data_IF_405482351773
#
_entry.id   IF_405482351773
#
_cell.length_a   1.000
_cell.length_b   1.000
_cell.length_c   1.000
_cell.angle_alpha   90.00
_cell.angle_beta   90.00
_cell.angle_gamma   90.00
#
_symmetry.space_group_name_H-M   'P 1'
#
loop_
_entity.id
_entity.type
_entity.pdbx_description
1 polymer ?
#
# COMPACT_ATOMS: atom_id res chain seq x y z
N UNK A 1 -7.00 2.07 22.43
CA UNK A 1 -6.53 1.30 21.49
C UNK A 1 -5.70 2.07 20.23
N UNK A 2 -4.47 2.20 19.83
CA UNK A 2 -3.39 2.86 18.92
C UNK A 2 -3.73 3.02 17.97
N UNK A 3 -4.64 1.67 17.39
CA UNK A 3 -5.24 1.86 16.00
C UNK A 3 -6.43 2.59 15.45
N UNK A 4 -6.99 2.73 16.88
CA UNK A 4 -8.39 3.71 16.94
C UNK A 4 -7.73 5.27 17.16
N UNK A 5 -6.77 5.28 17.77
CA UNK A 5 -6.15 6.67 17.82
C UNK A 5 -5.74 7.33 16.51
N UNK A 6 -5.24 6.22 15.63
CA UNK A 6 -4.34 6.56 14.47
C UNK A 6 -5.41 7.16 13.33
N UNK A 7 -6.43 6.35 13.46
CA UNK A 7 -7.83 6.23 12.49
C UNK A 7 -8.53 7.63 12.90
N UNK A 8 -8.30 8.13 13.83
CA UNK A 8 -9.32 9.55 14.42
C UNK A 8 -8.61 10.57 13.92
N UNK A 9 -6.87 10.73 14.00
CA UNK A 9 -6.24 11.70 13.68
C UNK A 9 -6.02 12.20 12.14
N UNK A 10 -6.31 10.55 11.78
CA UNK A 10 -6.15 10.69 9.97
C UNK A 10 -8.16 11.34 9.33
N UNK A 11 -9.11 11.07 10.49
CA UNK A 11 -10.43 11.44 9.92
C UNK A 11 -10.05 13.22 9.79
N UNK A 12 -9.23 13.60 10.52
CA UNK A 12 -8.75 14.88 10.83
C UNK A 12 -8.07 16.13 9.91
N UNK A 13 -7.86 15.17 8.76
CA UNK A 13 -6.54 15.13 7.85
C UNK A 13 -7.29 15.32 6.39
N UNK A 14 -8.04 16.43 5.91
CA UNK A 14 -8.68 16.38 4.58
C UNK A 14 -7.85 16.54 3.16
N UNK A 15 -6.39 16.14 3.26
CA UNK A 15 -5.27 16.00 2.34
C UNK A 15 -5.18 14.17 2.44
N UNK A 16 -5.76 13.73 3.15
CA UNK A 16 -5.48 12.14 2.86
C UNK A 16 -6.37 11.56 2.85
N UNK A 17 -6.67 10.33 1.68
CA UNK A 17 -8.26 10.08 1.31
C UNK A 17 -7.10 8.20 1.98
N UNK A 18 -8.15 7.79 2.66
CA UNK A 18 -8.67 5.98 3.66
C UNK A 18 -9.71 5.95 2.42
N UNK A 19 -8.57 4.43 1.98
CA UNK A 19 -9.40 3.63 1.24
C UNK A 19 -9.48 1.71 1.67
N UNK A 20 -10.17 1.71 2.34
CA UNK A 20 -9.85 0.51 3.42
C UNK A 20 -10.64 -1.19 2.32
N UNK A 21 -9.67 -2.06 3.00
CA UNK A 21 -10.50 -3.80 1.99
C UNK A 21 -9.57 -3.03 0.47
N UNK A 22 -8.48 -2.32 0.64
CA UNK A 22 -7.74 -2.62 -1.24
C UNK A 22 -6.16 -3.18 -0.37
N UNK A 23 -6.54 -4.35 -1.75
CA UNK A 23 -5.09 -5.38 -1.70
C UNK A 23 -4.17 -5.00 -2.74
N UNK A 24 -2.84 -4.77 -2.93
CA UNK A 24 -2.15 -4.55 -3.82
C UNK A 24 -2.22 -5.88 -4.74
N UNK A 25 -2.47 -5.88 -6.08
CA UNK A 25 -1.79 -6.60 -6.98
C UNK A 25 -1.00 -6.88 -7.59
N UNK A 26 -0.32 -5.63 -8.44
CA UNK A 26 0.94 -4.98 -9.11
C UNK A 26 1.08 -3.90 -8.81
N UNK A 27 2.54 -3.52 -9.52
CA UNK A 27 3.41 -2.77 -8.96
C UNK A 27 4.35 -1.86 -10.72
N UNK A 28 3.64 -1.02 -10.86
CA UNK A 28 5.04 -0.26 -12.14
C UNK A 28 5.40 0.79 -11.97
N UNK A 29 6.94 0.77 -11.93
CA UNK A 29 7.39 2.30 -11.69
C UNK A 29 8.02 2.54 -12.58
N UNK A 30 8.01 3.87 -13.09
CA UNK A 30 8.61 4.69 -14.07
C UNK A 30 9.40 5.87 -13.49
N UNK A 31 10.05 6.23 -14.31
CA UNK A 31 11.29 7.25 -13.87
C UNK A 31 10.80 8.04 -12.88
N UNK A 32 9.37 8.86 -12.28
CA UNK A 32 9.03 9.85 -12.08
C UNK A 32 7.46 9.55 -11.28
N UNK A 33 7.20 8.27 -11.75
CA UNK A 33 6.00 7.59 -11.23
C UNK A 33 5.64 6.34 -11.04
N UNK A 34 5.16 6.26 -9.90
CA UNK A 34 4.60 4.63 -9.20
C UNK A 34 3.15 4.30 -9.38
N UNK A 35 2.59 3.71 -10.30
CA UNK A 35 1.23 3.15 -10.57
C UNK A 35 1.12 1.64 -9.78
N UNK A 36 0.12 2.07 -8.81
CA UNK A 36 -0.73 0.21 -8.10
C UNK A 36 -1.07 0.03 -8.63
N UNK A 37 -1.74 -1.35 -9.26
CA UNK A 37 -2.60 -2.13 -9.37
C UNK A 37 -3.21 -2.81 -8.24
N UNK A 38 -4.64 -2.86 -7.72
CA UNK A 38 -5.42 -2.46 -6.60
C UNK A 38 -6.90 -3.04 -6.84
N UNK A 39 -7.32 -4.59 -6.25
CA UNK A 39 -7.89 -4.84 -6.17
C UNK A 39 -9.56 -4.15 -4.68
N UNK A 40 -10.39 -3.74 -4.91
CA UNK A 40 -11.06 -3.06 -3.80
C UNK A 40 -12.82 -3.37 -4.57
N UNK A 41 -13.21 -4.62 -3.41
CA UNK A 41 -14.60 -5.03 -3.84
C UNK A 41 -14.79 -5.72 -4.23
N UNK A 42 -13.50 -6.94 -5.45
CA UNK A 42 -13.89 -7.69 -6.54
C UNK A 42 -13.39 -6.92 -7.61
N UNK A 43 -13.26 -4.92 -7.43
CA UNK A 43 -12.59 -4.31 -9.13
C UNK A 43 -11.23 -4.26 -8.60
N UNK A 44 -10.76 -4.32 -9.93
CA UNK A 44 -9.44 -3.63 -10.40
C UNK A 44 -9.45 -2.40 -10.43
N UNK A 45 -8.67 -1.56 -9.57
CA UNK A 45 -8.36 -0.11 -9.70
C UNK A 45 -6.85 0.14 -9.90
N UNK A 46 -6.42 1.19 -10.91
CA UNK A 46 -5.20 1.62 -10.88
C UNK A 46 -4.93 3.05 -9.88
N UNK A 47 -3.81 3.28 -9.05
CA UNK A 47 -3.85 4.17 -8.11
C UNK A 47 -2.49 4.67 -8.76
N UNK A 48 -2.03 5.62 -9.11
CA UNK A 48 -0.92 6.54 -9.58
C UNK A 48 -0.32 7.61 -8.23
N UNK A 49 0.98 7.60 -8.43
CA UNK A 49 1.68 8.72 -7.48
C UNK A 49 2.94 9.17 -8.03
N UNK A 50 4.03 9.52 -7.46
CA UNK A 50 4.93 10.05 -7.29
C UNK A 50 5.80 9.16 -6.73
N UNK A 51 5.39 8.35 -5.35
CA UNK A 51 6.31 7.52 -4.67
C UNK A 51 4.68 6.46 -4.20
N UNK A 52 5.35 4.97 -4.25
CA UNK A 52 4.43 4.38 -3.57
C UNK A 52 5.44 4.14 -2.20
N UNK A 53 4.77 3.70 -1.53
CA UNK A 53 5.32 3.86 0.49
C UNK A 53 5.07 2.15 0.56
N UNK A 54 5.40 1.16 1.02
CA UNK A 54 5.54 -0.20 1.46
C UNK A 54 5.35 -0.13 2.73
N UNK A 55 3.99 0.08 3.35
CA UNK A 55 3.73 -0.37 4.69
C UNK A 55 2.36 -1.47 4.89
N UNK A 56 2.78 -2.87 4.17
CA UNK A 56 1.50 -3.76 4.08
C UNK A 56 1.89 -5.05 5.04
N UNK A 57 2.96 -4.48 6.03
CA UNK A 57 3.47 -5.36 6.91
C UNK A 57 4.41 -6.37 6.62
N UNK A 58 4.31 -7.77 7.05
CA UNK A 58 5.42 -8.82 6.94
C UNK A 58 5.56 -9.65 5.89
N UNK A 59 4.02 -9.83 5.31
CA UNK A 59 3.69 -10.06 4.02
C UNK A 59 3.71 -9.54 2.91
N UNK A 60 4.47 -8.44 3.26
CA UNK A 60 4.45 -7.16 2.11
C UNK A 60 4.50 -7.92 0.40
N UNK A 61 3.41 -7.68 -0.36
CA UNK A 61 3.69 -7.33 -1.96
C UNK A 61 4.03 -6.65 -2.01
N UNK A 62 4.36 -5.15 -1.61
CA UNK A 62 4.65 -3.91 -2.40
C UNK A 62 6.58 -4.83 -2.49
N UNK A 63 6.84 -5.18 -1.45
CA UNK A 63 8.35 -5.87 -1.44
C UNK A 63 9.16 -6.63 -2.55
N UNK A 64 8.04 -7.14 -3.28
CA UNK A 64 8.44 -8.18 -4.09
C UNK A 64 8.30 -7.78 -5.47
N UNK A 65 8.16 -6.30 -5.83
CA UNK A 65 8.20 -5.56 -6.87
C UNK A 65 9.52 -4.41 -6.99
N UNK A 66 10.16 -4.12 -5.95
CA UNK A 66 11.39 -3.25 -5.82
C UNK A 66 12.65 -4.10 -6.18
N UNK A 67 12.66 -5.33 -7.03
CA UNK A 67 13.92 -5.97 -7.08
C UNK A 67 14.61 -6.30 -6.18
N UNK A 68 14.26 -6.08 -4.62
CA UNK A 68 14.79 -6.31 -3.58
C UNK A 68 13.69 -7.62 -3.15
N UNK A 69 13.94 -8.81 -3.99
CA UNK A 69 13.24 -10.26 -3.37
C UNK A 69 14.09 -10.65 -2.25
N UNK A 70 13.59 -9.85 -1.14
CA UNK A 70 14.10 -10.28 0.11
C UNK A 70 12.97 -10.91 1.01
N UNK A 71 12.66 -12.64 1.24
CA UNK A 71 12.00 -13.02 1.05
C UNK A 71 11.68 -12.18 2.89
N UNK A 72 10.50 -12.56 3.30
CA UNK A 72 10.07 -11.62 4.68
C UNK A 72 11.15 -13.18 5.71
N UNK A 73 11.77 -12.24 6.68
CA UNK A 73 12.53 -13.26 7.35
C UNK A 73 11.48 -13.54 8.90
N UNK A 74 10.38 -13.15 8.88
CA UNK A 74 9.57 -13.38 10.57
C UNK A 74 9.35 -14.82 10.21
N UNK A 75 9.63 -15.38 11.58
CA UNK A 75 10.03 -17.12 12.05
C UNK A 75 8.68 -17.46 12.72
N UNK A 76 7.87 -16.69 13.45
CA UNK A 76 6.77 -16.95 14.27
C UNK A 76 5.76 -17.58 14.28
#
# INVERSE_FOLDING_TARGET
>A
DLQEALMARLAERPDISLVTGARVGGVAAGPRHATATVEIAGKTVEAGGFLLIGADGVWSAIRAFGGFAAKSRFSG
#
